data_IF_236545504577
#
_entry.id   IF_236545504577
#
_cell.length_a   1.000
_cell.length_b   1.000
_cell.length_c   1.000
_cell.angle_alpha   90.00
_cell.angle_beta   90.00
_cell.angle_gamma   90.00
#
_symmetry.space_group_name_H-M   'P 1'
#
loop_
_entity.id
_entity.type
_entity.pdbx_description
1 polymer ?
#
# COMPACT_ATOMS: atom_id res chain seq x y z
N UNK A 1 18.27 -6.20 6.50
CA UNK A 1 16.51 -6.56 6.20
C UNK A 1 15.69 -5.97 7.12
N UNK A 2 14.56 -5.38 7.30
CA UNK A 2 14.02 -5.11 8.78
C UNK A 2 13.59 -5.91 9.50
N UNK A 3 13.81 -5.76 10.75
CA UNK A 3 13.85 -6.90 11.78
C UNK A 3 11.51 -7.48 11.95
N UNK A 4 12.27 -8.91 11.86
CA UNK A 4 11.14 -9.66 12.05
C UNK A 4 10.68 -9.35 13.88
N UNK A 5 8.99 -8.68 13.89
CA UNK A 5 8.40 -8.84 15.19
C UNK A 5 7.49 -10.25 15.02
N UNK A 6 8.12 -10.44 16.39
CA UNK A 6 7.88 -12.33 17.21
C UNK A 6 6.73 -11.76 17.47
N UNK A 7 5.68 -11.13 17.72
CA UNK A 7 4.59 -10.45 18.51
C UNK A 7 3.49 -10.27 17.75
N UNK A 8 2.14 -10.55 18.06
CA UNK A 8 1.06 -10.32 17.42
C UNK A 8 0.88 -8.53 17.48
N UNK A 9 0.52 -7.95 16.30
CA UNK A 9 0.31 -6.71 16.15
C UNK A 9 -0.74 -6.34 15.05
N UNK A 10 -1.28 -4.92 15.29
CA UNK A 10 -1.85 -4.26 14.16
C UNK A 10 -1.33 -3.18 14.22
N UNK A 11 -2.54 -2.52 12.92
CA UNK A 11 -1.61 -1.01 12.87
C UNK A 11 -2.66 -0.27 13.03
N UNK A 12 -2.42 1.00 13.77
CA UNK A 12 -3.10 1.82 13.90
C UNK A 12 -3.17 3.52 13.54
N UNK A 13 -4.22 4.00 12.92
CA UNK A 13 -3.94 5.18 11.72
C UNK A 13 -5.52 6.04 12.71
N UNK A 14 -5.22 7.54 13.03
CA UNK A 14 -6.11 8.28 13.19
C UNK A 14 -6.74 9.07 11.96
N UNK A 15 -8.41 8.88 11.80
CA UNK A 15 -8.67 9.93 10.74
C UNK A 15 -8.95 8.73 10.00
N UNK A 16 -9.63 9.44 8.37
CA UNK A 16 -9.70 8.99 7.23
C UNK A 16 -8.44 8.04 6.87
N UNK A 17 -7.98 7.70 5.68
CA UNK A 17 -7.21 7.13 4.67
C UNK A 17 -7.24 6.61 3.78
N UNK A 18 -6.41 7.04 2.82
CA UNK A 18 -6.77 6.47 1.24
C UNK A 18 -5.90 5.20 1.15
N UNK A 19 -6.29 4.23 0.72
CA UNK A 19 -5.74 2.82 -0.43
C UNK A 19 -5.68 2.73 -1.60
N UNK A 20 -4.35 3.09 -1.95
CA UNK A 20 -4.53 3.53 -3.91
C UNK A 20 -3.25 2.28 -4.13
N UNK A 21 -4.33 1.53 -4.55
CA UNK A 21 -3.65 0.41 -5.94
C UNK A 21 -2.84 0.45 -7.51
N UNK A 22 -2.07 0.44 -7.66
CA UNK A 22 -1.41 0.73 -8.92
C UNK A 22 -0.62 -0.11 -9.48
N UNK A 23 -1.02 -0.96 -10.79
CA UNK A 23 -0.37 -1.62 -11.15
C UNK A 23 0.06 -1.89 -12.96
N UNK A 24 1.11 -2.73 -13.19
CA UNK A 24 1.36 -2.64 -14.74
C UNK A 24 1.27 -4.20 -15.45
N UNK A 25 0.44 -4.51 -16.13
CA UNK A 25 0.66 -5.73 -16.89
C UNK A 25 1.58 -5.86 -17.89
N UNK A 26 2.36 -6.64 -18.15
CA UNK A 26 3.73 -6.01 -19.57
C UNK A 26 2.51 -7.22 -20.29
N UNK A 27 2.14 -7.11 -21.48
CA UNK A 27 1.31 -8.28 -22.48
C UNK A 27 1.79 -9.00 -23.60
N UNK A 28 3.33 -7.91 -23.67
CA UNK A 28 4.41 -8.38 -24.64
C UNK A 28 5.84 -8.44 -24.31
N UNK A 29 6.40 -9.48 -23.65
CA UNK A 29 7.04 -9.19 -22.67
C UNK A 29 8.53 -9.29 -23.87
N UNK A 30 8.67 -10.01 -24.75
CA UNK A 30 9.51 -9.67 -25.59
C UNK A 30 10.31 -8.40 -26.51
N UNK A 31 9.30 -7.26 -25.86
CA UNK A 31 9.18 -5.59 -25.89
C UNK A 31 10.03 -5.12 -24.93
N UNK A 32 10.57 -5.32 -24.47
CA UNK A 32 11.33 -4.79 -23.64
C UNK A 32 11.82 -3.17 -23.25
N UNK A 33 12.14 -2.64 -24.59
CA UNK A 33 11.99 -1.29 -24.89
C UNK A 33 10.86 -0.21 -24.79
N UNK A 34 10.04 -1.12 -24.52
CA UNK A 34 8.63 -0.68 -24.38
C UNK A 34 7.93 -0.34 -23.07
N UNK A 35 8.49 -1.51 -22.26
CA UNK A 35 7.82 -1.89 -20.59
C UNK A 35 8.43 -1.33 -19.73
N UNK A 36 9.74 -1.56 -20.21
CA UNK A 36 11.21 -1.33 -19.11
C UNK A 36 10.71 -0.21 -18.66
N UNK A 37 10.90 1.32 -19.33
CA UNK A 37 10.96 2.25 -18.74
C UNK A 37 9.13 2.88 -17.62
N UNK A 38 8.52 1.98 -18.20
CA UNK A 38 7.05 2.04 -17.14
C UNK A 38 7.61 1.76 -15.76
N UNK A 39 8.06 0.42 -15.97
CA UNK A 39 8.30 -0.05 -14.65
C UNK A 39 9.37 0.61 -13.64
N UNK A 40 10.62 1.22 -14.32
CA UNK A 40 11.44 1.78 -13.60
C UNK A 40 10.87 3.34 -13.29
N UNK A 41 9.83 3.41 -13.80
CA UNK A 41 8.94 5.09 -13.52
C UNK A 41 9.26 5.14 -12.02
N UNK A 42 8.21 3.83 -11.61
CA UNK A 42 7.42 4.12 -10.05
C UNK A 42 8.36 3.99 -9.12
N UNK A 43 9.85 3.23 -9.18
CA UNK A 43 11.00 3.04 -8.40
C UNK A 43 11.32 4.91 -7.82
N UNK A 44 11.09 5.93 -8.83
CA UNK A 44 11.49 7.02 -8.97
C UNK A 44 10.34 7.82 -8.21
N UNK A 45 9.16 7.64 -8.62
CA UNK A 45 8.22 8.10 -7.84
C UNK A 45 8.19 8.17 -6.58
N UNK A 46 8.22 6.91 -6.02
CA UNK A 46 8.13 6.25 -4.83
C UNK A 46 9.57 7.10 -4.19
N UNK A 47 10.38 7.28 -4.51
CA UNK A 47 11.32 8.05 -3.76
C UNK A 47 11.26 9.59 -3.71
N UNK A 48 11.06 10.14 -4.52
CA UNK A 48 10.59 10.92 -4.85
C UNK A 48 9.48 11.84 -3.29
N UNK A 49 8.18 10.85 -3.46
CA UNK A 49 7.65 10.91 -2.30
C UNK A 49 7.52 10.57 -0.91
N UNK A 50 8.93 9.84 -0.64
CA UNK A 50 9.34 9.09 0.99
C UNK A 50 10.28 10.83 1.11
N UNK A 51 10.51 11.41 0.46
CA UNK A 51 11.44 13.13 0.33
C UNK A 51 10.45 13.94 0.43
N UNK A 52 8.99 13.85 0.92
CA UNK A 52 7.67 14.78 0.82
C UNK A 52 7.38 14.53 1.85
N UNK A 53 7.43 14.88 2.98
CA UNK A 53 6.61 14.45 3.79
C UNK A 53 5.06 14.91 4.12
N UNK A 54 4.95 16.34 3.56
CA UNK A 54 3.64 17.25 2.83
C UNK A 54 2.94 16.40 2.05
N UNK A 55 3.62 16.12 0.91
CA UNK A 55 2.61 15.14 -0.11
C UNK A 55 1.59 14.30 0.83
N UNK A 56 1.49 14.02 1.91
CA UNK A 56 0.88 13.33 2.28
C UNK A 56 0.63 11.78 2.38
N UNK A 57 1.62 11.00 1.27
CA UNK A 57 2.09 10.22 1.36
C UNK A 57 2.83 9.71 2.62
N UNK A 58 2.04 7.89 3.38
CA UNK A 58 2.25 7.58 4.18
C UNK A 58 3.07 6.52 4.21
N UNK A 59 3.28 5.71 3.09
CA UNK A 59 3.98 4.72 2.30
C UNK A 59 3.60 3.83 1.49
N UNK A 60 4.57 2.83 0.72
CA UNK A 60 4.21 1.91 -0.45
C UNK A 60 4.87 0.74 -0.08
N UNK A 61 4.52 -0.54 -0.57
CA UNK A 61 4.55 -1.81 -0.56
C UNK A 61 4.63 -2.37 -2.24
N UNK A 62 5.91 -2.93 -2.05
CA UNK A 62 5.58 -3.44 -4.33
C UNK A 62 5.27 -4.78 -3.68
N UNK A 63 4.59 -5.41 -4.59
CA UNK A 63 4.00 -6.94 -5.01
C UNK A 63 4.32 -7.48 -6.24
N UNK A 64 4.36 -8.61 -6.47
CA UNK A 64 4.47 -9.51 -8.06
C UNK A 64 3.58 -10.46 -7.47
N UNK A 65 2.49 -9.82 -8.00
CA UNK A 65 1.06 -10.84 -9.04
C UNK A 65 1.96 -12.31 -9.56
N UNK A 66 2.76 -11.59 -10.48
CA UNK A 66 3.80 -12.77 -11.14
C UNK A 66 4.46 -12.02 -11.98
N UNK A 67 5.64 -12.42 -12.46
CA UNK A 67 6.72 -11.46 -13.18
C UNK A 67 6.12 -10.54 -13.86
N UNK A 68 5.40 -10.47 -14.84
CA UNK A 68 4.84 -9.77 -15.23
C UNK A 68 3.44 -8.49 -14.71
N UNK A 69 3.12 -8.78 -13.92
CA UNK A 69 2.42 -7.84 -13.11
C UNK A 69 2.74 -7.85 -11.45
N UNK A 70 3.55 -6.63 -11.82
CA UNK A 70 4.08 -5.43 -10.64
C UNK A 70 2.90 -5.29 -10.74
N UNK A 71 2.66 -4.78 -8.89
CA UNK A 71 1.73 -3.90 -8.60
C UNK A 71 2.09 -3.28 -7.31
N UNK A 72 1.80 -1.93 -6.96
CA UNK A 72 1.80 -0.96 -5.32
C UNK A 72 0.61 -0.88 -5.15
N UNK A 73 0.51 -1.13 -3.46
CA UNK A 73 0.12 -1.02 -2.54
C UNK A 73 0.40 0.32 -1.80
N UNK A 74 -0.41 1.49 -1.93
CA UNK A 74 -0.34 3.27 -1.69
C UNK A 74 -1.15 2.92 -0.56
N UNK A 75 -0.49 3.83 0.40
CA UNK A 75 -1.17 4.36 1.44
C UNK A 75 -1.19 5.94 1.56
N UNK A 76 -1.80 6.76 1.73
CA UNK A 76 -2.49 8.29 1.65
C UNK A 76 -2.90 8.63 2.64
N UNK A 77 -2.69 9.87 3.16
CA UNK A 77 -3.74 10.70 4.07
C UNK A 77 -5.12 11.17 3.70
N UNK A 78 -5.15 11.50 2.04
CA UNK A 78 -6.24 11.58 1.81
C UNK A 78 -6.07 11.87 0.54
N UNK A 79 -7.57 11.83 -0.20
CA UNK A 79 -7.54 11.65 -1.57
C UNK A 79 -6.96 12.64 -2.33
N UNK A 80 -7.13 13.94 -2.26
CA UNK A 80 -7.04 14.92 -2.43
C UNK A 80 -5.15 15.39 -2.63
N UNK A 81 -4.67 14.76 -1.41
CA UNK A 81 -3.57 15.04 -1.53
C UNK A 81 -2.66 13.78 -2.46
N UNK A 82 -3.39 12.66 -2.70
CA UNK A 82 -3.15 11.54 -3.81
C UNK A 82 -3.77 12.10 -5.50
N UNK A 83 -4.54 13.18 -5.29
CA UNK A 83 -4.99 13.82 -6.89
C UNK A 83 -3.97 15.19 -7.14
N UNK A 84 -3.56 15.87 -5.87
CA UNK A 84 -3.05 16.77 -6.04
C UNK A 84 -1.53 16.33 -6.72
N UNK A 85 -0.53 15.25 -5.90
CA UNK A 85 0.20 14.70 -6.74
C UNK A 85 0.07 14.28 -7.86
N UNK A 86 -1.18 13.37 -8.53
CA UNK A 86 -0.99 13.01 -9.83
C UNK A 86 -1.44 14.29 -10.53
N UNK A 87 -1.32 15.36 -10.23
CA UNK A 87 -1.87 16.44 -11.04
C UNK A 87 -0.55 17.20 -11.36
N UNK A 88 0.18 17.27 -10.54
CA UNK A 88 1.42 18.34 -10.25
C UNK A 88 2.45 17.99 -11.62
N UNK A 89 2.49 19.09 -12.12
CA UNK A 89 3.02 19.24 -13.13
C UNK A 89 5.14 18.91 -12.81
N UNK A 90 5.30 19.48 -12.00
CA UNK A 90 6.58 19.74 -11.26
C UNK A 90 7.19 18.24 -10.53
N UNK A 91 6.09 17.16 -10.01
CA UNK A 91 6.02 15.75 -9.79
C UNK A 91 6.89 14.81 -11.29
N UNK A 92 7.25 13.94 -10.58
CA UNK A 92 7.92 12.73 -11.55
C UNK A 92 6.98 12.07 -12.45
N UNK A 93 5.85 12.08 -11.39
CA UNK A 93 4.72 11.75 -12.07
C UNK A 93 4.51 12.12 -13.31
N UNK A 94 3.72 13.68 -13.39
CA UNK A 94 3.74 14.04 -14.65
C UNK A 94 4.33 13.49 -16.18
N UNK A 95 6.13 13.80 -15.95
CA UNK A 95 6.73 13.70 -17.37
C UNK A 95 6.32 11.77 -17.38
N UNK A 96 6.28 10.80 -16.40
CA UNK A 96 6.32 9.70 -16.47
C UNK A 96 5.21 9.21 -17.45
N UNK A 97 3.61 10.04 -16.80
CA UNK A 97 2.39 9.61 -17.60
C UNK A 97 2.65 10.01 -19.13
N UNK A 98 3.38 11.45 -19.25
CA UNK A 98 2.94 11.88 -20.59
C UNK A 98 4.32 10.98 -21.66
N UNK A 99 5.48 10.06 -21.00
CA UNK A 99 6.42 9.57 -21.43
C UNK A 99 5.34 8.25 -21.75
N UNK A 100 4.61 7.43 -20.64
CA UNK A 100 3.54 6.46 -21.28
C UNK A 100 2.86 6.87 -22.65
N UNK A 101 1.81 7.88 -22.12
CA UNK A 101 1.25 7.76 -23.22
C UNK A 101 1.92 7.96 -24.76
N UNK A 102 3.28 8.77 -24.69
CA UNK A 102 4.01 8.76 -26.21
C UNK A 102 4.69 7.46 -26.95
N UNK A 103 5.04 6.49 -25.95
CA UNK A 103 5.69 5.30 -25.94
C UNK A 103 4.39 3.96 -26.43
N UNK A 104 3.76 4.03 -25.20
CA UNK A 104 2.59 3.10 -24.98
C UNK A 104 1.55 3.43 -25.80
N UNK A 105 1.21 4.21 -25.00
CA UNK A 105 -0.68 5.39 -25.22
C UNK A 105 -1.51 3.16 -24.99
N UNK A 106 -2.20 3.23 -25.93
CA UNK A 106 -3.29 2.25 -25.86
C UNK A 106 -2.68 1.03 -27.39
N UNK A 107 -1.53 0.82 -27.59
CA UNK A 107 -0.70 -0.08 -28.32
C UNK A 107 -0.61 -1.42 -28.09
N UNK A 108 -1.27 -1.67 -26.79
CA UNK A 108 -1.41 -2.89 -26.09
C UNK A 108 -0.06 -3.70 -25.29
N UNK A 109 1.15 -2.92 -25.44
CA UNK A 109 2.31 -3.65 -25.36
C UNK A 109 2.08 -3.42 -23.38
N UNK A 110 1.85 -2.93 -23.02
CA UNK A 110 1.66 -2.80 -21.58
C UNK A 110 -0.17 -2.29 -21.09
N UNK A 111 -0.42 -2.94 -19.99
CA UNK A 111 -1.66 -2.45 -19.47
C UNK A 111 -0.93 -1.64 -18.14
N UNK A 112 -2.09 -0.32 -18.05
CA UNK A 112 -1.95 -0.07 -16.90
C UNK A 112 -3.36 -0.15 -16.18
N UNK A 113 -3.69 -0.31 -14.61
CA UNK A 113 -4.60 -0.01 -13.75
C UNK A 113 -4.10 0.69 -12.40
N UNK A 114 -5.34 0.93 -12.21
CA UNK A 114 -5.23 1.36 -10.31
C UNK A 114 -6.83 1.25 -9.90
N UNK A 115 -6.65 1.18 -8.43
CA UNK A 115 -8.07 0.86 -7.76
C UNK A 115 -7.68 2.00 -6.77
N UNK A 116 -8.62 3.28 -5.99
CA UNK A 116 -8.74 4.09 -5.09
C UNK A 116 -9.55 3.43 -3.78
N UNK A 117 -9.19 3.41 -2.60
CA UNK A 117 -10.23 3.41 -1.85
C UNK A 117 -10.24 3.72 -0.23
N UNK A 118 -11.34 4.50 -0.43
CA UNK A 118 -11.37 5.59 0.65
C UNK A 118 -12.07 5.35 1.47
N UNK A 119 -10.80 5.02 2.61
CA UNK A 119 -10.85 4.27 4.17
C UNK A 119 -11.86 5.12 4.93
N UNK A 120 -12.87 5.05 5.40
CA UNK A 120 -13.32 6.19 6.74
C UNK A 120 -12.42 5.25 7.88
N UNK A 121 -12.87 6.65 9.39
CA UNK A 121 -11.94 6.13 10.56
C UNK A 121 -12.65 5.02 11.08
N UNK A 122 -11.74 3.87 11.59
CA UNK A 122 -12.02 2.70 11.60
C UNK A 122 -12.51 1.82 10.49
N UNK A 123 -12.76 2.02 9.47
CA UNK A 123 -13.16 1.30 8.64
C UNK A 123 -12.24 0.25 7.89
N UNK A 124 -11.20 -0.50 8.45
CA UNK A 124 -10.18 -0.87 8.18
C UNK A 124 -9.77 -1.94 9.51
N UNK A 125 -9.52 -3.59 9.11
CA UNK A 125 -8.43 -4.50 9.97
C UNK A 125 -7.81 -4.71 8.95
N UNK A 126 -6.67 -5.59 10.34
CA UNK A 126 -5.35 -5.31 10.00
C UNK A 126 -4.56 -6.32 11.35
N UNK A 127 -4.44 -7.70 10.62
CA UNK A 127 -3.26 -8.20 11.69
C UNK A 127 -1.79 -8.88 11.60
N UNK A 128 -0.71 -8.59 12.29
CA UNK A 128 0.51 -8.89 11.66
C UNK A 128 0.77 -9.85 12.31
N UNK A 129 1.97 -11.19 12.56
CA UNK A 129 2.39 -12.15 13.21
C UNK A 129 3.01 -12.93 12.34
N UNK A 130 4.67 -12.71 13.69
CA UNK A 130 5.85 -13.06 12.76
C UNK A 130 6.20 -12.27 11.25
N UNK A 131 6.11 -10.65 11.32
CA UNK A 131 6.25 -10.17 9.97
C UNK A 131 7.06 -9.38 10.55
N UNK A 132 8.17 -9.04 9.83
CA UNK A 132 8.33 -7.48 9.79
C UNK A 132 7.29 -6.35 9.25
N UNK A 133 7.77 -4.92 9.81
CA UNK A 133 6.72 -3.93 9.52
C UNK A 133 6.29 -3.69 7.59
N UNK A 134 4.79 -4.19 7.96
CA UNK A 134 4.78 -4.03 6.06
C UNK A 134 3.34 -3.65 6.05
N UNK A 135 2.90 -3.06 4.55
CA UNK A 135 1.77 -2.45 4.34
C UNK A 135 0.93 -1.54 5.12
N UNK A 136 -0.29 -1.21 5.90
CA UNK A 136 -0.57 -0.18 6.42
C UNK A 136 -0.09 -0.18 7.94
N UNK A 137 0.58 -1.41 8.40
CA UNK A 137 1.98 -1.43 9.61
C UNK A 137 3.05 -0.85 9.39
N UNK A 138 3.32 -0.67 8.32
CA UNK A 138 4.66 -0.16 7.83
C UNK A 138 4.96 1.59 7.92
N UNK A 139 3.65 1.87 6.95
CA UNK A 139 3.15 3.22 6.92
C UNK A 139 2.84 4.07 8.11
N UNK A 140 2.23 3.57 9.08
CA UNK A 140 1.61 3.62 10.04
C UNK A 140 1.83 3.15 11.77
N UNK A 141 1.37 3.85 12.88
CA UNK A 141 2.13 3.16 14.09
C UNK A 141 1.42 1.60 14.52
N UNK A 142 2.60 0.69 14.32
CA UNK A 142 2.02 -0.99 15.10
C UNK A 142 1.68 -0.63 16.64
N UNK A 143 1.23 -1.27 17.14
CA UNK A 143 0.41 -1.88 18.72
C UNK A 143 0.12 -3.07 18.80
N UNK A 144 0.16 -3.41 19.86
CA UNK A 144 -0.28 -4.89 19.98
C UNK A 144 -1.60 -5.46 19.74
N UNK A 145 -1.79 -6.47 19.10
CA UNK A 145 -3.34 -7.07 19.10
C UNK A 145 -3.42 -7.43 20.20
N UNK A 146 -3.74 -7.62 21.43
CA UNK A 146 -4.45 -7.70 22.92
C UNK A 146 -5.32 -6.98 23.13
N UNK A 147 -6.47 -7.27 24.01
CA UNK A 147 -7.46 -6.91 24.61
C UNK A 147 -8.28 -7.13 23.64
N UNK A 148 -9.14 -5.68 23.34
CA UNK A 148 -9.94 -5.64 22.40
C UNK A 148 -9.58 -5.76 21.19
N UNK A 149 -8.35 -5.49 21.17
CA UNK A 149 -8.00 -6.07 19.54
C UNK A 149 -7.34 -7.72 19.25
N UNK A 150 -7.70 -7.65 20.07
CA UNK A 150 -7.57 -9.51 19.32
C UNK A 150 -7.67 -10.65 18.16
N UNK A 151 -9.21 -9.80 18.85
CA UNK A 151 -10.55 -10.66 17.51
C UNK A 151 -10.59 -9.68 16.25
N UNK A 152 -10.77 -10.15 15.34
CA UNK A 152 -10.66 -9.18 14.03
C UNK A 152 -12.13 -8.32 13.99
N UNK A 153 -12.96 -8.94 15.04
CA UNK A 153 -14.68 -7.63 14.97
C UNK A 153 -13.84 -6.60 16.13
N UNK A 154 -13.29 -6.52 17.12
CA UNK A 154 -12.56 -5.95 18.00
C UNK A 154 -11.52 -5.10 16.97
N UNK A 155 -10.34 -5.30 16.49
CA UNK A 155 -9.82 -4.46 15.45
C UNK A 155 -10.65 -3.62 14.74
N UNK A 156 -12.08 -4.34 14.14
CA UNK A 156 -13.12 -3.16 13.06
C UNK A 156 -13.69 -2.64 13.57
N UNK A 157 -13.52 -2.31 15.00
CA UNK A 157 -14.60 -1.72 15.90
C UNK A 157 -16.09 -2.44 16.22
N UNK A 158 -15.94 -3.14 15.31
CA UNK A 158 -17.80 -3.91 15.32
C UNK A 158 -18.03 -4.33 16.74
N UNK A 159 -17.56 -5.42 17.15
CA UNK A 159 -17.68 -5.65 18.39
C UNK A 159 -16.77 -5.81 19.59
N UNK A 160 -17.09 -5.92 20.74
CA UNK A 160 -15.95 -6.43 22.15
C UNK A 160 -16.71 -7.88 22.18
N UNK A 161 -16.09 -8.27 22.05
CA UNK A 161 -15.79 -9.64 21.76
C UNK A 161 -14.77 -10.09 22.42
N UNK A 162 -14.73 -11.55 23.23
CA UNK A 162 -13.56 -11.79 24.12
C UNK A 162 -12.67 -12.74 23.17
N UNK A 163 -11.39 -12.82 23.28
CA UNK A 163 -10.65 -13.75 22.47
C UNK A 163 -11.56 -15.41 23.13
N UNK A 164 -11.79 -16.16 21.89
CA UNK A 164 -12.32 -17.07 22.15
C UNK A 164 -11.68 -18.38 23.08
N UNK A 165 -12.35 -18.64 24.09
CA UNK A 165 -11.75 -19.50 25.00
C UNK A 165 -11.21 -20.90 23.97
N UNK A 166 -9.97 -21.23 24.84
CA UNK A 166 -8.90 -22.47 23.71
C UNK A 166 -8.76 -22.25 22.58
N UNK A 167 -8.99 -21.23 21.95
CA UNK A 167 -7.83 -20.09 20.88
C UNK A 167 -6.46 -20.59 21.46
N UNK A 168 -5.66 -20.83 20.32
CA UNK A 168 -4.08 -20.71 20.69
C UNK A 168 -3.76 -19.22 20.94
N UNK A 169 -3.10 -19.17 22.06
CA UNK A 169 -2.76 -17.92 22.47
C UNK A 169 -1.04 -17.78 22.18
N UNK A 170 -0.45 -18.50 21.41
CA UNK A 170 1.04 -18.01 20.93
C UNK A 170 1.26 -17.13 20.29
N UNK A 171 1.97 -15.78 20.78
CA UNK A 171 2.03 -14.81 20.54
C UNK A 171 0.96 -13.50 21.07
N UNK A 172 0.65 -13.83 21.69
CA UNK A 172 -0.59 -13.08 22.56
C UNK A 172 0.45 -12.64 24.07
N UNK A 173 1.15 -11.92 24.12
CA UNK A 173 1.52 -11.56 25.78
C UNK A 173 0.79 -10.50 25.96
N UNK A 174 0.06 -10.86 27.09
CA UNK A 174 -1.11 -9.85 27.83
C UNK A 174 0.18 -8.51 28.45
#
# INVERSE_FOLDING_TARGET
MAPIIDKRVTAEIDGDFVVFLIGMRINRLFKPSRWLPVFMAMPKMIRELEHSPESGFLGAKLYLGSPRQPMLVQYWRSFERLESYARSHDSAHWPAWVAFNKRVGSNGVVGIWHETYLVPAGGYECVYNNMPATGLGAATKLIPASGRKATAAGRAGLRDEPYPEGAPTEGIEV
#
